data_IF_213320429266
#
_entry.id   IF_213320429266
#
_cell.length_a   1.000
_cell.length_b   1.000
_cell.length_c   1.000
_cell.angle_alpha   90.00
_cell.angle_beta   90.00
_cell.angle_gamma   90.00
#
_symmetry.space_group_name_H-M   'P 1'
#
loop_
_entity.id
_entity.type
_entity.pdbx_description
1 polymer ?
#
# COMPACT_ATOMS: atom_id res chain seq x y z
N UNK A 1 -8.82 -7.52 30.91
CA UNK A 1 -7.88 -7.13 30.55
C UNK A 1 -7.89 -6.64 29.64
N UNK A 2 -8.54 -5.35 29.00
CA UNK A 2 -8.77 -5.11 27.29
C UNK A 2 -6.80 -4.71 27.13
N UNK A 3 -6.49 -4.79 26.04
CA UNK A 3 -5.44 -4.09 25.27
C UNK A 3 -5.81 -2.92 24.46
N UNK A 4 -5.37 -2.29 24.80
CA UNK A 4 -5.57 -1.13 23.49
C UNK A 4 -4.19 -1.63 22.40
N UNK A 5 -4.45 -1.65 21.72
CA UNK A 5 -3.33 -2.04 20.27
C UNK A 5 -3.06 -0.74 20.01
N UNK A 6 -1.72 -0.88 19.84
CA UNK A 6 -0.97 0.98 19.62
C UNK A 6 -1.21 1.21 17.64
N UNK A 7 -1.86 2.12 17.87
CA UNK A 7 -2.26 2.34 16.40
C UNK A 7 -0.75 2.75 15.85
N UNK A 8 -0.33 2.01 14.64
CA UNK A 8 0.58 1.88 13.49
C UNK A 8 0.80 3.20 12.71
N UNK A 9 2.11 3.51 12.76
CA UNK A 9 2.27 5.06 12.19
C UNK A 9 2.68 4.53 10.65
N UNK A 10 1.80 5.42 10.01
CA UNK A 10 2.56 5.21 8.10
C UNK A 10 4.18 5.55 8.39
N UNK A 11 5.20 5.10 7.32
CA UNK A 11 6.49 5.89 7.09
C UNK A 11 6.49 6.57 5.60
N UNK A 12 6.63 7.60 5.22
CA UNK A 12 6.70 8.16 3.68
C UNK A 12 8.33 8.54 3.61
N UNK A 13 8.49 7.56 1.87
CA UNK A 13 9.72 7.99 1.71
C UNK A 13 9.22 8.59 0.67
N UNK A 14 10.31 10.22 0.63
CA UNK A 14 9.69 11.16 0.19
C UNK A 14 11.38 11.94 -0.21
N UNK A 15 11.39 12.37 -1.51
CA UNK A 15 12.71 13.10 -1.98
C UNK A 15 12.22 13.35 -3.60
N UNK A 16 13.58 13.96 -4.43
CA UNK A 16 13.24 14.39 -5.74
C UNK A 16 14.13 13.02 -6.54
N UNK A 17 13.49 12.92 -8.11
CA UNK A 17 14.06 11.98 -8.72
C UNK A 17 15.57 12.02 -9.14
N UNK A 18 15.80 10.31 -8.88
CA UNK A 18 16.87 10.23 -8.86
C UNK A 18 17.78 10.55 -7.29
N UNK A 19 17.35 10.35 -6.27
CA UNK A 19 17.85 10.59 -5.02
C UNK A 19 17.51 8.87 -4.25
N UNK A 20 17.82 7.68 -4.95
CA UNK A 20 18.00 6.82 -4.70
C UNK A 20 16.62 6.20 -3.51
N UNK A 21 15.46 6.69 -3.15
CA UNK A 21 14.35 6.27 -2.73
C UNK A 21 13.93 4.52 -2.98
N UNK A 22 13.67 4.52 -4.16
CA UNK A 22 13.62 3.09 -4.16
C UNK A 22 14.55 2.08 -4.10
N UNK A 23 15.77 2.47 -4.03
CA UNK A 23 17.03 1.52 -3.65
C UNK A 23 16.90 1.11 -2.54
N UNK A 24 16.87 2.51 -1.35
CA UNK A 24 16.40 2.22 -0.01
C UNK A 24 15.70 1.24 0.45
N UNK A 25 14.46 1.65 0.06
CA UNK A 25 13.36 1.01 0.18
C UNK A 25 13.22 -0.54 0.09
N UNK A 26 14.08 -1.36 -1.41
CA UNK A 26 14.25 -2.46 -2.07
C UNK A 26 15.49 -3.07 -0.91
N UNK A 27 16.37 -2.24 -0.65
CA UNK A 27 17.18 -2.59 1.02
C UNK A 27 16.92 -3.04 2.25
N UNK A 28 16.06 -2.13 2.55
CA UNK A 28 15.18 -1.91 3.78
C UNK A 28 13.39 -3.76 3.52
N UNK A 29 13.39 -3.72 2.71
CA UNK A 29 12.40 -4.52 2.64
C UNK A 29 13.00 -6.30 2.90
N UNK A 30 14.21 -6.17 2.83
CA UNK A 30 15.36 -7.14 2.59
C UNK A 30 15.74 -7.46 4.12
N UNK A 31 15.86 -6.10 4.86
CA UNK A 31 16.26 -6.52 6.42
C UNK A 31 14.88 -6.66 7.36
N UNK A 32 13.85 -6.01 7.02
CA UNK A 32 12.58 -5.59 7.72
C UNK A 32 11.67 -5.65 7.02
N UNK A 33 10.09 -5.98 7.77
CA UNK A 33 8.98 -6.27 7.51
C UNK A 33 7.79 -4.82 7.64
N UNK A 34 8.01 -3.94 6.53
CA UNK A 34 7.32 -2.88 6.37
C UNK A 34 6.24 -2.83 6.43
N UNK A 35 5.47 -3.79 6.46
CA UNK A 35 4.64 -4.40 5.89
C UNK A 35 3.59 -3.70 4.48
N UNK A 36 2.72 -2.88 4.08
CA UNK A 36 2.10 -2.57 2.88
C UNK A 36 2.81 -1.69 2.17
N UNK A 37 3.01 -2.10 0.98
CA UNK A 37 3.68 -0.27 1.01
C UNK A 37 3.04 0.06 -0.52
N UNK A 38 2.73 1.21 -0.59
CA UNK A 38 1.92 1.71 -1.91
C UNK A 38 2.75 2.68 -2.54
N UNK A 39 2.57 2.76 -3.40
CA UNK A 39 3.48 4.03 -4.75
C UNK A 39 2.06 4.21 -5.77
N UNK A 40 2.11 5.54 -5.92
CA UNK A 40 1.38 5.97 -7.31
C UNK A 40 1.62 5.57 -8.35
N UNK A 41 2.89 5.91 -8.79
CA UNK A 41 3.45 5.11 -10.26
C UNK A 41 3.52 3.92 -9.87
N UNK A 42 3.00 3.02 -9.35
CA UNK A 42 3.39 1.58 -9.71
C UNK A 42 1.68 1.46 -9.74
N UNK A 43 0.69 2.12 -9.06
CA UNK A 43 -0.45 1.42 -9.32
C UNK A 43 -0.87 1.70 -10.55
N UNK A 44 -0.04 3.02 -10.85
CA UNK A 44 -0.76 3.88 -12.15
C UNK A 44 -0.12 2.93 -13.28
N UNK A 45 1.18 2.30 -13.24
CA UNK A 45 1.28 1.04 -13.85
C UNK A 45 0.33 0.03 -14.18
N UNK A 46 -0.08 -0.36 -12.77
CA UNK A 46 -0.82 -1.78 -12.68
C UNK A 46 -2.04 -1.34 -13.43
N UNK A 47 -2.71 -0.36 -13.35
CA UNK A 47 -3.68 -0.24 -13.68
C UNK A 47 -4.05 -0.43 -15.36
N UNK A 48 -3.03 0.70 -16.24
CA UNK A 48 -2.87 0.89 -17.02
C UNK A 48 -2.43 -0.93 -17.72
N UNK A 49 -1.57 -1.02 -17.14
CA UNK A 49 -1.44 -2.96 -17.77
C UNK A 49 -2.70 -3.87 -17.47
N UNK A 50 -3.33 -3.47 -16.31
CA UNK A 50 -3.95 -4.91 -15.98
C UNK A 50 -5.77 -4.27 -16.21
N UNK A 51 -5.76 -2.85 -16.23
CA UNK A 51 -7.03 -2.51 -16.01
C UNK A 51 -7.87 -2.69 -14.66
N UNK A 52 -7.66 -3.52 -13.57
CA UNK A 52 -7.41 -3.91 -12.36
C UNK A 52 -6.51 -3.97 -11.62
N UNK A 53 -6.98 -3.67 -10.01
CA UNK A 53 -6.03 -3.80 -8.86
C UNK A 53 -6.21 -5.03 -7.67
N UNK A 54 -6.07 -5.82 -7.63
CA UNK A 54 -5.94 -6.70 -6.54
C UNK A 54 -6.25 -6.01 -4.94
N UNK A 55 -7.16 -6.09 -4.38
CA UNK A 55 -6.90 -5.41 -3.30
C UNK A 55 -5.97 -6.19 -1.95
N UNK A 56 -5.93 -7.28 -2.33
CA UNK A 56 -5.46 -8.20 -1.17
C UNK A 56 -3.88 -8.02 -1.55
N UNK A 57 -3.34 -7.46 -2.16
CA UNK A 57 -1.86 -7.16 -2.40
C UNK A 57 -1.90 -5.75 -1.35
N UNK A 58 -2.76 -5.56 -1.41
CA UNK A 58 -2.36 -4.49 -0.01
C UNK A 58 -3.48 -5.01 1.31
N UNK A 59 -3.39 -5.86 1.27
CA UNK A 59 -3.53 -6.62 3.18
C UNK A 59 -4.88 -6.30 2.88
N UNK A 60 -6.05 -6.08 2.18
CA UNK A 60 -7.50 -5.28 2.25
C UNK A 60 -8.47 -6.43 2.28
N UNK A 61 -8.63 -6.77 3.13
CA UNK A 61 -9.89 -8.18 3.24
C UNK A 61 -11.15 -7.19 3.55
N UNK A 62 -12.36 -7.52 2.36
CA UNK A 62 -13.38 -7.13 2.51
C UNK A 62 -14.10 -7.89 3.48
N UNK A 63 -14.29 -6.70 4.85
CA UNK A 63 -15.20 -7.39 6.01
C UNK A 63 -16.42 -6.75 6.10
N UNK A 64 -17.27 -7.12 5.20
CA UNK A 64 -18.85 -6.94 5.45
C UNK A 64 -19.00 -5.87 4.94
N UNK A 65 -20.41 -5.55 4.35
CA UNK A 65 -21.60 -4.87 3.95
C UNK A 65 -21.50 -3.74 2.35
N UNK A 66 -21.57 -4.32 1.44
CA UNK A 66 -22.14 -3.75 0.12
C UNK A 66 -20.98 -2.27 -0.15
N UNK A 67 -20.91 -2.87 -1.40
CA UNK A 67 -20.08 -1.67 -2.23
C UNK A 67 -21.57 -0.66 -2.79
N UNK A 68 -21.35 -0.34 -2.24
CA UNK A 68 -22.51 1.41 -2.68
C UNK A 68 -22.85 1.07 -4.16
N UNK A 69 -24.05 0.60 -4.33
CA UNK A 69 -24.04 0.36 -6.16
C UNK A 69 -24.54 2.14 -6.03
N UNK A 70 -23.71 1.90 -7.41
CA UNK A 70 -23.66 3.73 -7.93
C UNK A 70 -25.63 3.60 -8.48
N UNK A 71 -26.07 4.82 -8.39
CA UNK A 71 -27.25 5.17 -8.78
C UNK A 71 -26.54 5.58 -10.14
N UNK A 72 -27.20 5.47 -11.09
CA UNK A 72 -27.50 5.82 -12.34
C UNK A 72 -28.37 7.00 -12.57
#
# INVERSE_FOLDING_TARGET
MMTTAATPRPRLFAGPNGSGKSALLDELRGQFNLGVYVNADEIEKQLVRQRFLHLSDYQLAQSGASLAQRNS
#
